data_IF_696331102374
#
_entry.id   IF_696331102374
#
_cell.length_a   1.000
_cell.length_b   1.000
_cell.length_c   1.000
_cell.angle_alpha   90.00
_cell.angle_beta   90.00
_cell.angle_gamma   90.00
#
_symmetry.space_group_name_H-M   'P 1'
#
loop_
_entity.id
_entity.type
_entity.pdbx_description
1 polymer ?
#
# COMPACT_ATOMS: atom_id res chain seq x y z
N UNK A 1 -12.57 0.04 2.12
CA UNK A 1 -12.60 -0.90 1.36
C UNK A 1 -10.94 -1.49 1.69
N UNK A 2 -10.98 -2.59 1.85
CA UNK A 2 -9.53 -3.33 1.72
C UNK A 2 -9.73 -4.91 1.03
N UNK A 3 -8.45 -5.25 1.07
CA UNK A 3 -9.14 -6.84 0.46
C UNK A 3 -7.47 -7.75 1.00
N UNK A 4 -8.04 -8.81 1.20
CA UNK A 4 -6.97 -9.83 1.31
C UNK A 4 -7.58 -10.23 2.85
N UNK A 5 -5.85 -10.88 3.43
CA UNK A 5 -5.94 -11.61 4.59
C UNK A 5 -5.42 -10.12 5.50
N UNK A 6 -6.62 -9.82 7.00
CA UNK A 6 -6.22 -9.20 7.97
C UNK A 6 -4.86 -10.33 8.93
N UNK A 7 -4.91 -10.97 8.73
CA UNK A 7 -3.11 -12.02 9.66
C UNK A 7 -2.40 -12.15 8.66
N UNK A 8 -2.16 -11.46 7.09
CA UNK A 8 -0.83 -11.20 6.12
C UNK A 8 0.50 -10.39 6.99
N UNK A 9 1.28 -10.62 7.24
CA UNK A 9 2.63 -9.71 7.28
C UNK A 9 2.71 -8.52 6.02
N UNK A 10 2.07 -8.73 5.07
CA UNK A 10 2.63 -7.75 4.04
C UNK A 10 1.39 -7.28 3.64
N UNK A 11 1.32 -5.85 3.52
CA UNK A 11 0.37 -5.13 3.33
C UNK A 11 0.88 -4.16 1.94
N UNK A 12 0.16 -3.92 0.79
CA UNK A 12 -0.25 -3.13 -0.18
C UNK A 12 -0.97 -2.19 -0.39
N UNK A 13 -0.15 -0.38 0.27
CA UNK A 13 -0.78 0.40 0.15
C UNK A 13 -0.56 1.85 -0.78
N UNK A 14 -2.12 2.08 -1.84
CA UNK A 14 -1.96 3.09 -2.77
C UNK A 14 -2.67 4.20 -2.05
N UNK A 15 -2.98 4.87 -3.35
CA UNK A 15 -3.45 6.01 -3.25
C UNK A 15 -5.15 6.38 -2.80
N UNK A 16 -5.49 5.85 -4.17
CA UNK A 16 -7.19 5.73 -4.52
C UNK A 16 -7.41 5.28 -5.06
N UNK A 17 -8.88 4.69 -5.38
CA UNK A 17 -9.67 3.69 -6.18
C UNK A 17 -9.46 4.22 -7.56
N UNK A 18 -9.23 3.51 -8.38
CA UNK A 18 -9.24 3.39 -10.44
C UNK A 18 -10.66 3.24 -10.22
N UNK A 19 -11.35 3.71 -11.56
CA UNK A 19 -12.56 3.29 -12.24
C UNK A 19 -12.64 1.70 -12.02
N UNK A 20 -11.99 0.56 -12.38
CA UNK A 20 -11.81 -0.59 -12.38
C UNK A 20 -12.11 -1.21 -10.57
N UNK A 21 -11.43 -0.64 -10.26
CA UNK A 21 -11.66 -0.64 -8.54
C UNK A 21 -12.93 -0.40 -7.85
N UNK A 22 -13.59 0.67 -8.58
CA UNK A 22 -15.08 0.96 -7.76
C UNK A 22 -15.63 -0.41 -8.35
N UNK A 23 -15.69 -0.36 -9.93
CA UNK A 23 -16.65 -1.88 -10.25
C UNK A 23 -16.58 -2.77 -9.55
N UNK A 24 -15.04 -2.89 -9.07
CA UNK A 24 -14.90 -4.70 -8.91
C UNK A 24 -15.12 -4.47 -6.94
N UNK A 25 -15.37 -3.32 -6.31
CA UNK A 25 -15.33 -3.13 -5.19
C UNK A 25 -14.20 -3.79 -4.66
N UNK A 26 -12.90 -3.53 -4.98
CA UNK A 26 -11.85 -4.31 -4.49
C UNK A 26 -10.16 -3.04 -5.04
N UNK A 27 -9.73 -3.11 -3.41
CA UNK A 27 -8.49 -2.19 -3.95
C UNK A 27 -7.62 -2.69 -5.23
N UNK A 28 -6.45 -1.84 -5.62
CA UNK A 28 -5.64 -2.59 -6.72
C UNK A 28 -6.02 -3.81 -7.46
N UNK A 29 -7.18 -3.81 -8.31
CA UNK A 29 -7.33 -4.78 -9.19
C UNK A 29 -6.98 -3.94 -10.62
N UNK A 30 -7.47 -3.05 -11.34
CA UNK A 30 -7.10 -1.77 -12.38
C UNK A 30 -5.90 -2.70 -12.70
N UNK A 31 -4.82 -1.95 -13.81
CA UNK A 31 -3.73 -2.33 -14.38
C UNK A 31 -2.24 -2.34 -13.25
N UNK A 32 -2.15 -1.03 -12.43
CA UNK A 32 -1.84 -0.87 -11.47
C UNK A 32 -1.69 -1.84 -10.43
N UNK A 33 -2.47 -2.56 -10.30
CA UNK A 33 -2.41 -3.43 -8.86
C UNK A 33 -2.98 -5.21 -9.65
N UNK A 34 -2.81 -5.44 -11.25
CA UNK A 34 -2.46 -6.28 -11.67
C UNK A 34 -1.02 -6.64 -11.85
N UNK A 35 -0.27 -5.80 -11.82
CA UNK A 35 1.28 -5.83 -11.40
C UNK A 35 1.78 -6.36 -10.19
N UNK A 36 1.00 -5.64 -8.79
CA UNK A 36 1.41 -6.02 -8.21
C UNK A 36 0.78 -7.38 -7.82
N UNK A 37 -0.35 -7.60 -8.27
CA UNK A 37 -0.53 -9.24 -7.97
C UNK A 37 0.36 -10.45 -8.88
N UNK A 38 0.20 -9.62 -9.88
CA UNK A 38 1.74 -10.92 -10.75
C UNK A 38 2.61 -10.65 -9.97
N UNK A 39 3.07 -9.65 -9.93
CA UNK A 39 4.52 -9.41 -9.46
C UNK A 39 4.75 -10.83 -7.61
N UNK A 40 3.51 -10.36 -6.93
CA UNK A 40 3.62 -10.90 -5.94
C UNK A 40 3.34 -12.73 -6.07
N UNK A 41 1.79 -12.90 -7.10
CA UNK A 41 2.08 -13.99 -7.18
C UNK A 41 3.40 -14.87 -7.85
N UNK A 42 3.95 -14.56 -8.82
CA UNK A 42 5.75 -15.26 -9.10
C UNK A 42 6.87 -14.84 -7.84
N UNK A 43 6.26 -14.06 -6.92
CA UNK A 43 7.53 -14.20 -6.00
C UNK A 43 7.22 -15.62 -4.57
N UNK A 44 5.70 -15.67 -4.78
CA UNK A 44 5.10 -16.62 -3.39
C UNK A 44 5.39 -17.94 -4.69
N UNK A 45 4.65 -18.29 -5.79
CA UNK A 45 4.68 -19.32 -6.68
C UNK A 45 5.85 -20.06 -7.30
N UNK A 46 6.99 -19.20 -7.59
CA UNK A 46 8.20 -19.48 -8.48
C UNK A 46 7.78 -19.29 -10.13
N UNK A 47 6.61 -18.84 -10.68
CA UNK A 47 5.93 -19.05 -11.66
C UNK A 47 4.76 -17.74 -11.92
N UNK A 48 4.77 -17.33 -13.61
CA UNK A 48 3.99 -16.16 -13.73
C UNK A 48 2.39 -16.96 -13.62
N UNK A 49 1.59 -16.50 -13.47
CA UNK A 49 0.26 -16.75 -13.15
C UNK A 49 -0.31 -17.36 -14.85
N UNK A 50 -1.56 -18.37 -14.87
CA UNK A 50 -1.67 -18.45 -16.03
C UNK A 50 -3.10 -17.55 -16.21
N UNK A 51 -4.03 -17.63 -15.46
CA UNK A 51 -5.12 -16.52 -15.50
C UNK A 51 -5.75 -15.88 -14.16
N UNK A 52 -6.94 -15.44 -14.42
CA UNK A 52 -7.40 -14.57 -13.30
C UNK A 52 -7.39 -15.12 -11.64
N UNK A 53 -8.08 -15.83 -11.85
CA UNK A 53 -8.10 -16.41 -10.42
C UNK A 53 -6.82 -16.82 -9.74
N UNK A 54 -5.68 -16.76 -10.24
CA UNK A 54 -4.57 -17.06 -9.69
C UNK A 54 -4.26 -15.80 -8.84
N UNK A 55 -4.63 -14.83 -9.87
CA UNK A 55 -4.22 -13.24 -9.78
C UNK A 55 -4.84 -13.04 -8.38
N UNK A 56 -6.54 -13.30 -8.09
CA UNK A 56 -6.70 -13.40 -6.87
C UNK A 56 -7.04 -13.78 -5.93
N UNK A 57 -6.03 -15.18 -5.54
CA UNK A 57 -5.92 -15.88 -4.41
C UNK A 57 -4.65 -15.03 -3.97
N UNK A 58 -3.90 -14.40 -4.62
CA UNK A 58 -2.77 -13.60 -3.96
C UNK A 58 -3.39 -13.03 -2.48
N UNK A 59 -5.08 -12.40 -2.44
CA UNK A 59 -5.59 -12.26 -1.39
C UNK A 59 -5.36 -13.12 -0.32
N UNK A 60 -5.40 -14.23 -0.26
CA UNK A 60 -4.99 -14.92 0.67
C UNK A 60 -4.02 -14.92 1.78
N UNK A 61 -2.97 -14.01 1.09
CA UNK A 61 -2.04 -13.96 1.80
C UNK A 61 -0.74 -12.49 1.41
N UNK A 62 -1.58 -11.71 1.57
CA UNK A 62 -1.79 -10.00 1.51
C UNK A 62 -2.80 -9.03 1.58
N UNK A 63 -2.81 -8.31 2.08
CA UNK A 63 -3.47 -7.03 2.45
C UNK A 63 -3.37 -6.02 1.38
N UNK A 64 -5.40 -5.62 0.82
CA UNK A 64 -4.49 -4.66 0.00
C UNK A 64 -5.38 -3.43 0.63
N UNK A 65 -4.76 -2.33 0.27
CA UNK A 65 -5.85 -0.94 0.46
C UNK A 65 -5.32 0.70 -0.03
N UNK A 66 -6.16 1.11 0.33
CA UNK A 66 -5.67 2.69 0.10
C UNK A 66 -5.41 3.61 1.49
N UNK A 67 -5.10 5.01 0.79
CA UNK A 67 -5.33 6.46 1.83
C UNK A 67 -6.46 6.62 1.51
N UNK A 68 -7.55 6.57 0.91
CA UNK A 68 -8.86 6.70 0.88
C UNK A 68 -9.84 5.83 0.25
N UNK A 69 -10.65 5.11 0.57
CA UNK A 69 -11.40 3.69 0.28
C UNK A 69 -12.52 4.09 -0.72
N UNK A 70 -12.69 5.62 -1.47
CA UNK A 70 -13.25 5.98 -2.17
C UNK A 70 -12.82 6.10 -3.80
N UNK A 71 -13.65 6.50 -4.67
CA UNK A 71 -12.90 6.76 -5.95
C UNK A 71 -13.16 8.65 -6.06
N UNK A 72 -12.12 9.52 -6.52
CA UNK A 72 -12.06 10.85 -6.48
C UNK A 72 -12.90 11.28 -7.71
N UNK A 73 -13.39 12.36 -6.99
CA UNK A 73 -14.66 12.89 -8.24
C UNK A 73 -14.13 13.41 -9.46
N UNK A 74 -14.31 13.22 -10.70
CA UNK A 74 -13.65 13.78 -11.69
C UNK A 74 -11.80 13.22 -11.51
N UNK A 75 -11.82 12.18 -11.45
CA UNK A 75 -10.53 11.81 -11.52
C UNK A 75 -8.95 12.54 -10.80
N UNK A 76 -9.67 13.49 -9.81
CA UNK A 76 -8.78 15.07 -9.32
C UNK A 76 -8.33 14.14 -7.75
N UNK A 77 -7.33 14.55 -7.59
CA UNK A 77 -6.62 13.93 -5.87
C UNK A 77 -7.61 14.52 -4.44
N UNK A 78 -8.12 13.84 -4.33
CA UNK A 78 -8.86 14.17 -2.75
C UNK A 78 -7.43 15.63 -1.95
N UNK A 79 -8.49 16.65 -1.37
CA UNK A 79 -7.85 17.48 -0.63
C UNK A 79 -7.02 17.08 0.55
N UNK A 80 -6.31 17.79 1.21
CA UNK A 80 -5.77 17.11 2.64
C UNK A 80 -6.56 17.63 3.46
N UNK A 81 -7.78 18.16 3.80
CA UNK A 81 -8.80 17.75 4.73
C UNK A 81 -9.81 16.78 4.45
N UNK A 82 -10.08 16.02 3.39
CA UNK A 82 -10.76 15.21 2.88
C UNK A 82 -9.75 13.73 3.39
N UNK A 83 -8.67 13.67 2.94
CA UNK A 83 -7.76 12.52 3.21
C UNK A 83 -7.99 12.57 5.07
N UNK A 84 -7.63 13.83 5.61
CA UNK A 84 -7.19 13.19 7.03
C UNK A 84 -8.82 13.25 7.73
N UNK A 85 -9.90 13.34 7.15
CA UNK A 85 -11.36 12.94 7.65
C UNK A 85 -11.41 11.48 7.35
N UNK A 86 -10.80 10.93 6.30
CA UNK A 86 -10.46 9.52 6.73
C UNK A 86 -9.56 8.58 7.05
N UNK A 87 -8.62 9.62 7.47
CA UNK A 87 -7.21 8.93 7.97
C UNK A 87 -7.66 8.30 9.68
N UNK A 88 -8.35 8.53 10.31
CA UNK A 88 -8.77 7.56 11.48
C UNK A 88 -9.56 6.49 11.68
N UNK A 89 -10.03 6.17 10.09
CA UNK A 89 -10.51 4.95 9.83
C UNK A 89 -9.32 3.73 9.23
N UNK A 90 -8.72 4.46 8.31
CA UNK A 90 -7.31 3.71 7.96
C UNK A 90 -5.80 3.79 9.20
N UNK A 91 -6.44 4.21 9.52
CA UNK A 91 -5.71 4.02 11.62
C UNK A 91 -5.90 2.82 12.31
N UNK A 92 -7.16 2.89 12.49
CA UNK A 92 -7.84 1.71 13.24
C UNK A 92 -7.92 0.72 12.40
N UNK A 93 -8.22 0.52 11.14
CA UNK A 93 -7.62 -0.70 10.25
C UNK A 93 -6.37 -0.99 10.16
N UNK A 94 -5.54 -0.43 10.33
CA UNK A 94 -3.92 -0.88 10.48
C UNK A 94 -3.74 -1.27 11.79
N UNK A 95 -4.17 -0.39 12.59
CA UNK A 95 -3.80 -0.61 13.97
C UNK A 95 -4.26 -1.60 14.74
N UNK A 96 -5.79 -1.96 14.50
CA UNK A 96 -6.54 -2.74 15.53
C UNK A 96 -6.77 -3.87 14.55
N UNK A 97 -7.45 -4.28 13.37
CA UNK A 97 -7.47 -4.91 12.63
C UNK A 97 -6.43 -6.22 11.66
N UNK A 98 -5.82 -4.99 11.30
CA UNK A 98 -4.27 -6.17 10.58
C UNK A 98 -3.63 -6.09 11.15
N UNK A 99 -3.09 -7.65 11.46
CA UNK A 99 -1.90 -8.03 12.23
C UNK A 99 -0.13 -7.76 11.84
N UNK A 100 -0.20 -7.97 10.08
CA UNK A 100 0.91 -7.41 10.03
C UNK A 100 1.44 -5.97 10.47
N UNK A 101 3.08 -5.86 9.58
CA UNK A 101 3.67 -4.64 10.12
C UNK A 101 4.55 -4.36 8.60
N UNK A 102 4.72 -4.63 7.63
CA UNK A 102 4.96 -4.50 6.44
C UNK A 102 4.38 -3.80 5.40
N UNK A 103 4.74 -2.25 4.88
CA UNK A 103 3.70 -1.66 4.22
C UNK A 103 4.34 -1.29 3.47
N UNK A 104 4.01 -1.89 1.55
CA UNK A 104 4.69 -1.26 0.09
C UNK A 104 3.62 -0.67 0.30
N UNK A 105 4.38 0.82 0.03
CA UNK A 105 3.38 1.90 -0.41
C UNK A 105 3.63 2.45 -1.85
N UNK A 106 2.78 2.50 -2.43
CA UNK A 106 3.06 2.44 -4.00
C UNK A 106 2.79 3.60 -4.40
N UNK A 107 4.04 4.74 -4.40
CA UNK A 107 4.34 6.33 -4.98
C UNK A 107 4.01 7.13 -3.99
N UNK A 108 4.19 8.23 -4.38
CA UNK A 108 4.48 9.51 -2.75
C UNK A 108 3.32 9.61 -2.32
N UNK A 109 2.03 9.85 -2.83
CA UNK A 109 0.87 10.20 -2.38
C UNK A 109 0.70 9.09 -0.72
N UNK A 110 1.02 8.07 -1.41
CA UNK A 110 0.38 6.26 -0.49
C UNK A 110 1.87 6.57 0.81
N UNK A 111 3.08 6.96 0.35
CA UNK A 111 4.13 7.23 1.18
C UNK A 111 4.19 8.52 2.34
N UNK A 112 3.69 9.48 1.58
CA UNK A 112 3.28 10.55 2.76
C UNK A 112 2.28 10.35 3.01
N UNK A 113 1.30 10.49 3.14
CA UNK A 113 0.37 9.77 3.97
C UNK A 113 1.11 9.29 5.65
N UNK A 114 1.94 8.74 5.34
CA UNK A 114 2.64 8.18 6.83
C UNK A 114 3.83 9.44 7.18
N UNK A 115 3.79 10.91 6.83
CA UNK A 115 3.97 12.21 7.41
C UNK A 115 3.78 12.03 9.01
N UNK A 116 2.55 11.85 8.97
CA UNK A 116 2.56 12.31 10.77
C UNK A 116 3.01 11.03 12.00
N UNK A 117 3.47 9.69 11.24
CA UNK A 117 3.42 8.94 12.31
C UNK A 117 5.63 8.80 12.12
N UNK A 118 6.11 9.49 11.19
CA UNK A 118 7.46 9.55 11.81
C UNK A 118 7.81 10.89 12.52
N UNK A 119 9.37 11.00 12.94
CA UNK A 119 9.71 11.94 13.65
C UNK A 119 9.76 13.19 12.56
N UNK A 120 9.83 14.88 12.80
CA UNK A 120 9.62 15.92 12.16
C UNK A 120 10.71 16.02 10.88
N UNK A 121 9.92 16.06 9.98
CA UNK A 121 10.97 15.75 8.31
C UNK A 121 11.38 14.71 8.21
N UNK A 122 11.17 13.71 8.94
CA UNK A 122 12.08 12.33 8.66
C UNK A 122 11.07 11.78 7.27
N UNK A 123 9.82 11.28 6.85
CA UNK A 123 9.50 11.06 5.98
C UNK A 123 9.77 11.83 4.69
N UNK A 124 9.59 13.02 4.84
CA UNK A 124 9.87 14.28 3.94
C UNK A 124 11.73 13.57 3.24
N UNK A 125 12.61 13.96 4.37
CA UNK A 125 14.05 13.39 4.24
C UNK A 125 14.13 12.42 3.48
N UNK A 126 13.61 11.05 3.90
CA UNK A 126 13.57 10.05 3.47
C UNK A 126 13.15 9.86 1.96
N UNK A 127 12.42 10.79 1.55
CA UNK A 127 11.66 10.44 -0.25
C UNK A 127 12.37 11.51 -0.78
N UNK A 128 13.17 12.26 -0.08
CA UNK A 128 14.20 12.42 -1.28
C UNK A 128 15.63 11.88 -1.43
N UNK A 129 15.79 10.82 -0.69
CA UNK A 129 16.86 10.02 -1.01
C UNK A 129 16.75 9.00 -2.69
N UNK A 130 17.84 9.07 -3.11
CA UNK A 130 17.58 8.79 -4.49
C UNK A 130 17.80 6.92 -4.56
N UNK A 131 17.74 6.48 -3.04
CA UNK A 131 17.97 5.13 -2.54
C UNK A 131 16.57 4.77 -1.74
N UNK A 132 15.62 5.87 -2.00
CA UNK A 132 14.57 5.04 -1.37
C UNK A 132 13.83 4.24 -1.29
N UNK A 133 13.65 3.38 -2.77
CA UNK A 133 12.90 1.89 -3.10
C UNK A 133 13.90 1.21 -2.65
N UNK A 134 14.91 1.02 -2.40
CA UNK A 134 16.09 -0.01 -1.92
C UNK A 134 16.20 0.01 -0.09
N UNK A 135 15.43 1.44 0.51
CA UNK A 135 15.92 1.81 2.29
C UNK A 135 14.24 1.30 2.53
N UNK A 136 14.36 1.36 3.65
CA UNK A 136 12.59 0.88 4.67
C UNK A 136 12.72 2.00 5.90
N UNK A 137 11.86 2.43 6.38
CA UNK A 137 11.20 3.42 7.04
C UNK A 137 10.52 2.84 8.46
N UNK A 138 11.07 2.90 9.38
CA UNK A 138 10.18 2.61 10.83
C UNK A 138 9.49 3.37 10.97
N UNK A 139 8.41 3.71 10.80
CA UNK A 139 7.12 4.84 12.05
C UNK A 139 6.16 4.46 12.72
N UNK A 140 5.77 4.73 13.74
CA UNK A 140 4.58 4.27 15.15
C UNK A 140 3.06 4.82 14.53
N UNK A 141 2.74 4.22 14.26
CA UNK A 141 1.32 4.63 13.43
C UNK A 141 0.52 4.56 15.36
N UNK A 142 -0.61 5.62 14.86
CA UNK A 142 -1.56 5.57 16.52
C UNK A 142 -2.93 5.33 15.91
N UNK A 143 -3.48 5.05 16.27
CA UNK A 143 -5.44 4.80 16.50
C UNK A 143 -5.82 5.08 17.71
N UNK A 144 -6.92 5.62 17.94
CA UNK A 144 -8.41 5.88 18.80
C UNK A 144 -8.73 4.69 19.12
N UNK A 145 -9.65 3.98 19.73
CA UNK A 145 -10.87 3.13 19.44
C UNK A 145 -12.39 3.25 19.92
N UNK A 146 -13.26 3.35 20.37
CA UNK A 146 -14.32 3.92 20.20
C UNK A 146 -14.79 4.26 21.17
N UNK A 147 -13.45 3.84 22.98
CA UNK A 147 -13.72 4.16 23.80
C UNK A 147 -12.91 5.86 24.10
N UNK A 148 -12.15 6.25 23.50
CA UNK A 148 -11.38 6.98 23.22
C UNK A 148 -10.01 6.95 23.54
N UNK A 149 -9.64 5.46 23.75
CA UNK A 149 -8.19 4.99 24.48
C UNK A 149 -7.06 4.63 23.09
N UNK A 150 -6.52 4.95 22.93
CA UNK A 150 -4.96 5.11 22.18
C UNK A 150 -4.52 3.94 21.96
N UNK A 151 -4.35 3.22 20.86
CA UNK A 151 -3.13 2.00 20.53
C UNK A 151 -2.25 2.63 19.80
N UNK A 152 -0.91 1.87 19.55
CA UNK A 152 0.48 2.45 18.44
C UNK A 152 0.60 1.11 18.11
N UNK A 153 1.11 1.18 16.68
CA UNK A 153 1.62 -0.09 15.83
C UNK A 153 2.75 0.59 15.71
N UNK A 154 4.22 0.17 15.57
CA UNK A 154 5.15 -0.25 14.70
C UNK A 154 5.20 -1.12 13.18
N UNK A 155 5.25 -0.04 12.44
CA UNK A 155 5.30 0.18 10.81
C UNK A 155 6.68 0.06 10.20
N UNK A 156 6.75 -0.79 9.07
CA UNK A 156 8.15 -0.83 8.14
C UNK A 156 7.65 -1.00 6.76
N UNK A 157 8.11 0.76 6.27
CA UNK A 157 7.54 1.07 4.93
C UNK A 157 8.30 0.94 4.21
N UNK A 158 8.12 0.42 2.93
CA UNK A 158 8.58 -0.24 1.67
C UNK A 158 8.49 0.20 0.55
N UNK A 159 9.02 1.84 0.71
CA UNK A 159 8.32 2.11 -0.39
C UNK A 159 8.57 1.75 -2.34
N UNK A 160 7.97 1.93 -2.86
CA UNK A 160 7.87 1.85 -4.35
C UNK A 160 7.46 2.72 -5.15
N UNK A 161 7.87 2.88 -6.29
CA UNK A 161 7.22 3.92 -7.03
C UNK A 161 5.82 3.65 -7.63
N UNK A 162 4.69 4.47 -7.86
CA UNK A 162 3.74 4.61 -8.32
C UNK A 162 3.58 3.65 -9.73
N UNK A 163 3.37 2.12 -10.33
CA UNK A 163 3.20 1.54 -11.49
C UNK A 163 1.58 2.07 -12.12
N UNK A 164 2.40 3.52 -12.74
CA UNK A 164 1.51 3.97 -13.66
C UNK A 164 2.10 4.44 -14.87
N UNK A 165 1.43 4.05 -15.86
CA UNK A 165 2.15 4.46 -17.37
C UNK A 165 2.69 5.72 -17.70
N UNK A 166 1.73 6.77 -16.94
CA UNK A 166 2.37 8.15 -17.04
C UNK A 166 4.02 8.21 -16.70
N UNK A 167 4.44 7.85 -15.95
CA UNK A 167 5.93 7.32 -15.67
C UNK A 167 6.67 6.75 -15.75
N UNK A 168 6.80 6.93 -17.20
CA UNK A 168 7.52 5.38 -17.82
C UNK A 168 8.66 4.84 -17.45
N UNK A 169 9.47 5.77 -16.99
CA UNK A 169 11.45 5.41 -16.45
C UNK A 169 10.40 4.55 -14.58
N UNK A 170 9.72 4.67 -14.17
CA UNK A 170 9.63 4.01 -13.00
C UNK A 170 8.57 3.28 -13.36
N UNK A 171 7.58 2.83 -14.14
CA UNK A 171 7.05 2.13 -14.54
C UNK A 171 7.70 0.60 -15.31
N UNK A 172 8.78 0.68 -16.15
CA UNK A 172 9.65 0.17 -16.41
C UNK A 172 10.80 -0.93 -15.09
N UNK A 173 10.90 0.09 -14.34
CA UNK A 173 11.69 -0.47 -12.80
C UNK A 173 10.49 -1.02 -11.77
N UNK A 174 9.41 -0.86 -11.91
CA UNK A 174 9.12 -1.39 -11.22
C UNK A 174 8.56 -2.58 -10.80
N UNK A 175 8.55 -3.88 -11.89
CA UNK A 175 9.05 -4.83 -11.32
C UNK A 175 10.19 -5.44 -10.82
N UNK A 176 10.81 -5.07 -11.21
CA UNK A 176 12.32 -5.60 -10.73
C UNK A 176 12.72 -4.87 -9.27
N UNK A 177 12.22 -3.55 -8.47
CA UNK A 177 11.85 -3.22 -7.25
C UNK A 177 11.20 -4.06 -6.43
N UNK A 178 9.99 -4.44 -7.20
CA UNK A 178 8.67 -5.21 -6.39
C UNK A 178 9.35 -6.60 -6.06
N UNK A 179 9.91 -7.19 -7.07
CA UNK A 179 10.75 -8.46 -7.00
C UNK A 179 11.81 -8.20 -5.75
N UNK A 180 12.82 -7.46 -6.12
CA UNK A 180 13.89 -6.92 -5.17
C UNK A 180 13.17 -7.45 -3.71
N UNK A 181 12.03 -6.89 -3.30
CA UNK A 181 11.09 -6.17 -1.90
C UNK A 181 10.55 -7.60 -1.70
N UNK A 182 10.26 -8.93 -2.62
CA UNK A 182 9.39 -9.69 -2.09
C UNK A 182 10.36 -10.51 -1.95
N UNK A 183 11.33 -10.51 -2.07
CA UNK A 183 12.57 -12.05 -2.11
C UNK A 183 13.01 -11.81 -0.50
N UNK A 184 12.83 -10.21 0.26
CA UNK A 184 12.73 -10.02 1.81
C UNK A 184 11.67 -10.78 2.58
N UNK A 185 10.88 -11.33 2.39
CA UNK A 185 9.99 -12.20 2.84
C UNK A 185 9.57 -13.69 2.77
N UNK A 186 8.97 -14.34 3.34
CA UNK A 186 8.57 -15.44 3.52
C UNK A 186 7.30 -15.88 3.04
N UNK A 187 6.84 -16.71 2.33
CA UNK A 187 5.55 -16.83 1.91
C UNK A 187 4.57 -17.97 2.18
#
# INVERSE_FOLDING_TARGET
MYAGNLASQLCFFGRDLGRDEVYAGQPLIGAAGRMVREGFFQAWQGRKSHDRQELLSVCDRIFLTNTVPYKPPGNKAYSGEVKDRFRPFIEKLLVFYWQGDHIITLGTEAFKWFEPYGKPKEVDKFYLDKERFTKKLLVTLTATDEQGLKQQKKVTLLPLPHPSPLNQRYYALFPDLLQKRLTEFAF
#
